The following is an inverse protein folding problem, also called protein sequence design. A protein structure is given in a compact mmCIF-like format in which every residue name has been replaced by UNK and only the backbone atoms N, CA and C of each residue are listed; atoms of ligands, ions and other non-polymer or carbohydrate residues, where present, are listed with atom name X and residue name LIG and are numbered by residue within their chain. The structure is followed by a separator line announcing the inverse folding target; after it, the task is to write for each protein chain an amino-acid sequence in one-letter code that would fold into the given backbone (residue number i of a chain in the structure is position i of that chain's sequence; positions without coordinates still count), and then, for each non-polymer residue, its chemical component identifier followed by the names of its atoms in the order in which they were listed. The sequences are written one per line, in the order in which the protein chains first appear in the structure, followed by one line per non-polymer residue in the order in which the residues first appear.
data_IF_860559341325
#
_entry.id   IF_860559341325
#
_cell.length_a   1.000
_cell.length_b   1.000
_cell.length_c   1.000
_cell.angle_alpha   90.00
_cell.angle_beta   90.00
_cell.angle_gamma   90.00
#
_symmetry.space_group_name_H-M   'P 1'
#
loop_
_entity.id
_entity.type
_entity.pdbx_description
1 polymer ?
#
# COMPACT_ATOMS: atom_id res chain seq x y z
N UNK A 1 -12.99 -56.79 -8.50
CA UNK A 1 -13.25 -55.45 -8.06
C UNK A 1 -11.53 -54.67 -8.54
N UNK A 2 -11.63 -53.49 -9.09
CA UNK A 2 -10.55 -53.01 -10.16
C UNK A 2 -11.02 -51.84 -9.22
N UNK A 3 -9.76 -51.49 -8.26
CA UNK A 3 -9.87 -49.68 -7.81
C UNK A 3 -9.14 -49.27 -9.00
N UNK A 4 -10.00 -47.89 -9.36
CA UNK A 4 -9.00 -46.57 -10.26
C UNK A 4 -8.14 -46.18 -9.77
N UNK A 5 -7.35 -46.45 -10.17
CA UNK A 5 -5.89 -45.12 -10.14
C UNK A 5 -5.94 -43.90 -9.99
N UNK A 6 -6.29 -43.16 -9.24
CA UNK A 6 -5.90 -42.14 -8.71
C UNK A 6 -4.48 -41.38 -9.56
N UNK A 7 -5.09 -40.53 -10.63
CA UNK A 7 -4.24 -39.64 -11.40
C UNK A 7 -3.64 -39.05 -10.24
N UNK A 8 -2.32 -38.43 -10.83
CA UNK A 8 -1.73 -37.15 -10.01
C UNK A 8 -2.19 -35.72 -10.81
N UNK A 9 -2.96 -35.19 -9.99
CA UNK A 9 -3.39 -33.68 -9.55
C UNK A 9 -2.11 -33.14 -10.06
N UNK A 10 -1.78 -32.95 -11.55
CA UNK A 10 -0.68 -31.73 -12.05
C UNK A 10 -0.81 -30.58 -10.79
N UNK A 11 0.34 -30.70 -10.31
CA UNK A 11 0.51 -29.35 -9.29
C UNK A 11 1.11 -28.33 -10.93
N UNK A 12 0.11 -26.80 -10.81
CA UNK A 12 0.22 -26.15 -11.74
C UNK A 12 1.77 -25.52 -11.37
N UNK A 13 2.43 -25.60 -12.96
CA UNK A 13 3.94 -25.02 -12.68
C UNK A 13 3.60 -23.76 -12.28
N UNK A 14 4.51 -23.00 -10.96
CA UNK A 14 4.20 -21.46 -11.23
C UNK A 14 5.67 -21.02 -12.41
N UNK A 15 4.71 -19.43 -13.27
CA UNK A 15 4.60 -19.30 -14.34
C UNK A 15 6.22 -18.69 -13.75
N UNK A 16 7.39 -18.17 -14.82
CA UNK A 16 8.38 -16.87 -14.26
C UNK A 16 8.22 -15.42 -13.41
N UNK A 17 6.71 -15.05 -14.21
CA UNK A 17 6.35 -13.91 -13.12
C UNK A 17 6.59 -13.96 -11.66
N UNK A 18 5.91 -14.74 -11.01
CA UNK A 18 5.64 -15.61 -9.63
C UNK A 18 6.85 -14.88 -9.18
N UNK A 19 8.02 -15.69 -9.36
CA UNK A 19 9.59 -15.64 -8.62
C UNK A 19 10.01 -14.08 -9.03
N UNK A 20 9.20 -13.45 -9.85
CA UNK A 20 9.77 -11.77 -9.98
C UNK A 20 9.13 -11.28 -8.40
N UNK A 21 7.75 -11.61 -8.44
CA UNK A 21 6.90 -11.06 -7.28
C UNK A 21 7.29 -11.36 -6.21
N UNK A 22 7.65 -12.70 -5.88
CA UNK A 22 8.40 -13.16 -4.87
C UNK A 22 9.79 -12.44 -4.24
N UNK A 23 10.73 -12.11 -5.15
CA UNK A 23 12.05 -10.96 -4.71
C UNK A 23 11.37 -9.70 -4.33
N UNK A 24 10.50 -9.17 -5.39
CA UNK A 24 10.40 -7.73 -5.21
C UNK A 24 9.77 -7.50 -3.18
N UNK A 25 8.74 -8.81 -2.50
CA UNK A 25 8.61 -9.09 -1.48
C UNK A 25 9.45 -9.04 -0.69
N UNK A 26 10.80 -10.15 -0.81
CA UNK A 26 12.53 -10.16 -0.12
C UNK A 26 12.53 -8.83 0.12
N UNK A 27 12.85 -8.07 -1.36
CA UNK A 27 13.36 -6.71 -0.85
C UNK A 27 13.26 -5.79 -0.42
N UNK A 28 11.71 -5.76 -0.38
CA UNK A 28 10.67 -4.59 -0.12
C UNK A 28 10.38 -4.35 1.34
N UNK A 29 10.46 -6.12 2.01
CA UNK A 29 10.60 -6.37 3.52
C UNK A 29 11.54 -6.43 3.76
N UNK A 30 12.46 -6.57 3.54
CA UNK A 30 14.13 -6.41 3.85
C UNK A 30 14.54 -4.89 4.04
N UNK A 31 14.18 -3.87 3.03
CA UNK A 31 14.38 -2.36 3.05
C UNK A 31 13.30 -1.74 4.33
N UNK A 32 12.12 -2.22 4.40
CA UNK A 32 11.45 -1.75 5.82
C UNK A 32 12.20 -2.21 6.98
N UNK A 33 12.64 -3.63 6.99
CA UNK A 33 13.30 -4.02 8.17
C UNK A 33 14.46 -2.99 8.28
N UNK A 34 15.44 -2.75 7.66
CA UNK A 34 16.63 -2.50 7.25
C UNK A 34 16.19 -0.73 8.09
N UNK A 35 15.69 -0.26 8.07
CA UNK A 35 15.13 1.02 8.54
C UNK A 35 15.19 1.08 9.84
N UNK A 36 15.43 0.10 10.98
CA UNK A 36 16.34 0.07 12.03
C UNK A 36 17.70 0.72 12.31
N UNK A 37 18.46 0.50 11.33
CA UNK A 37 19.82 1.18 10.84
C UNK A 37 19.82 2.77 11.58
N UNK A 38 18.60 3.61 11.50
CA UNK A 38 18.20 4.78 12.04
C UNK A 38 18.68 4.90 13.74
N UNK A 39 18.02 3.64 14.40
CA UNK A 39 18.49 3.69 15.90
C UNK A 39 19.56 3.45 16.32
N UNK A 40 20.55 2.36 15.46
CA UNK A 40 21.77 2.27 16.03
C UNK A 40 22.94 3.29 15.06
N UNK A 41 22.57 4.17 14.42
CA UNK A 41 23.74 5.45 14.61
C UNK A 41 23.40 6.22 14.76
N UNK A 42 21.96 6.64 15.69
CA UNK A 42 21.50 7.53 16.41
C UNK A 42 22.00 7.53 17.56
N UNK A 43 22.23 6.15 18.19
CA UNK A 43 22.90 5.92 19.37
C UNK A 43 24.46 5.80 19.22
N UNK A 44 25.10 5.14 18.37
CA UNK A 44 26.69 6.04 17.85
C UNK A 44 26.55 7.68 18.11
N UNK A 45 25.82 7.81 17.11
CA UNK A 45 26.11 9.68 17.30
C UNK A 45 25.87 10.68 18.16
N UNK A 46 24.77 10.00 18.71
CA UNK A 46 24.76 10.28 20.30
C UNK A 46 25.78 10.40 21.17
N UNK A 47 26.76 9.08 21.00
CA UNK A 47 27.82 8.63 21.95
C UNK A 47 29.02 9.33 21.99
N UNK A 48 28.78 10.06 20.81
CA UNK A 48 30.07 11.01 20.36
C UNK A 48 30.30 12.67 20.43
N UNK A 49 28.88 12.56 20.74
CA UNK A 49 28.39 14.28 21.15
C UNK A 49 28.55 14.60 22.18
N UNK A 50 29.15 14.93 22.95
CA UNK A 50 29.25 15.89 24.35
C UNK A 50 28.24 16.45 24.47
N UNK A 51 28.35 15.74 25.92
CA UNK A 51 26.56 16.91 26.53
C UNK A 51 25.38 16.67 26.11
N UNK A 52 25.08 15.97 24.43
CA UNK A 52 24.18 15.39 24.09
C UNK A 52 23.06 14.89 24.92
N UNK A 53 21.60 15.65 24.81
CA UNK A 53 20.47 15.25 25.96
C UNK A 53 19.82 14.62 24.92
N UNK A 54 18.96 13.13 25.03
CA UNK A 54 17.99 12.75 24.38
C UNK A 54 16.88 13.07 24.86
N UNK A 55 16.29 14.04 26.01
CA UNK A 55 14.73 14.88 26.31
C UNK A 55 14.85 15.87 25.78
N UNK A 56 16.25 16.93 26.01
CA UNK A 56 16.59 18.01 25.48
C UNK A 56 16.75 18.45 24.13
N UNK A 57 17.97 17.87 23.33
CA UNK A 57 18.58 17.56 22.20
C UNK A 57 17.42 17.28 20.72
N UNK A 58 17.08 17.66 19.61
CA UNK A 58 16.65 16.83 18.23
C UNK A 58 17.73 16.11 17.84
N UNK A 59 16.90 14.84 17.45
CA UNK A 59 18.15 13.90 16.47
C UNK A 59 18.27 14.98 14.90
N UNK A 60 17.63 15.94 14.80
CA UNK A 60 18.67 16.75 14.06
C UNK A 60 19.68 17.31 13.90
N UNK A 61 20.47 17.76 15.35
CA UNK A 61 21.67 18.46 15.89
C UNK A 61 22.20 17.27 16.42
N UNK A 62 22.40 15.81 15.84
CA UNK A 62 23.57 15.06 15.62
C UNK A 62 23.84 15.16 13.60
N UNK A 63 22.97 15.74 12.85
CA UNK A 63 23.59 16.34 11.59
C UNK A 63 24.01 17.53 11.20
N UNK A 64 24.10 18.40 12.59
CA UNK A 64 24.90 20.25 12.41
C UNK A 64 25.86 20.12 11.99
N UNK A 65 26.42 20.85 11.66
CA UNK A 65 28.26 21.33 11.54
C UNK A 65 29.09 21.11 13.31
N UNK A 66 28.24 21.59 14.32
CA UNK A 66 28.73 20.99 15.40
C UNK A 66 28.91 19.51 16.13
N UNK A 67 28.34 18.40 15.50
CA UNK A 67 28.20 17.32 15.83
C UNK A 67 29.52 16.41 14.96
N UNK A 68 29.85 15.88 15.82
CA UNK A 68 31.11 15.04 15.35
C UNK A 68 31.05 14.11 14.77
N UNK A 69 29.71 13.63 14.24
CA UNK A 69 28.89 12.31 13.85
C UNK A 69 28.21 12.93 12.67
N UNK A 70 28.22 13.98 12.59
CA UNK A 70 27.42 15.05 11.56
C UNK A 70 27.32 13.83 9.97
N UNK A 71 28.12 13.72 9.72
CA UNK A 71 28.17 12.72 8.17
C UNK A 71 27.43 11.46 8.50
N UNK A 72 27.81 10.67 9.30
CA UNK A 72 26.91 9.60 9.52
C UNK A 72 25.87 9.58 9.82
N UNK A 73 24.93 10.40 10.46
CA UNK A 73 23.59 10.55 11.04
C UNK A 73 22.77 11.01 9.67
N UNK A 74 23.30 12.33 8.88
CA UNK A 74 23.02 12.96 7.97
C UNK A 74 22.71 11.58 6.71
N UNK A 75 23.91 11.04 6.50
CA UNK A 75 24.08 9.35 5.54
C UNK A 75 23.13 8.71 5.95
N UNK A 76 22.57 8.24 7.44
CA UNK A 76 21.51 7.36 8.15
C UNK A 76 20.14 8.04 7.53
N UNK A 77 20.01 9.50 7.81
CA UNK A 77 18.64 9.93 6.85
C UNK A 77 18.34 9.97 5.93
N UNK A 78 19.37 10.06 5.00
CA UNK A 78 19.46 9.66 3.57
C UNK A 78 18.87 8.19 2.97
N UNK A 79 19.85 6.79 3.60
CA UNK A 79 19.31 5.95 3.42
C UNK A 79 18.30 5.56 4.04
N UNK A 80 17.82 6.14 5.13
CA UNK A 80 16.28 5.83 5.83
C UNK A 80 15.39 6.12 4.88
N UNK A 81 15.48 7.59 4.06
CA UNK A 81 14.65 7.73 3.03
C UNK A 81 14.41 7.03 1.79
N UNK A 82 15.55 6.51 1.53
CA UNK A 82 15.56 5.49 0.16
C UNK A 82 14.83 4.54 0.69
N UNK A 83 14.98 3.47 2.01
CA UNK A 83 14.68 2.34 2.40
C UNK A 83 13.22 2.65 2.40
N UNK A 84 12.70 3.72 3.03
CA UNK A 84 11.00 4.12 3.11
C UNK A 84 10.68 3.34 1.22
N UNK A 85 11.17 4.52 0.55
CA UNK A 85 10.68 4.57 -0.67
C UNK A 85 10.92 3.15 -0.93
N UNK A 86 11.64 2.43 -1.38
CA UNK A 86 12.36 1.60 -2.38
C UNK A 86 11.16 0.05 -1.36
N UNK A 87 11.02 -0.04 -0.06
CA UNK A 87 9.94 -0.52 0.54
C UNK A 87 8.28 -0.41 -0.35
N UNK A 88 8.31 0.80 -0.33
CA UNK A 88 6.60 1.23 -0.39
C UNK A 88 6.62 0.98 -1.78
N UNK A 89 7.74 1.19 -2.59
CA UNK A 89 7.47 0.29 -4.44
C UNK A 89 7.41 -0.83 -4.62
N UNK A 90 8.36 -1.21 -3.69
CA UNK A 90 8.95 -3.11 -3.80
C UNK A 90 7.30 -3.80 -3.16
N UNK A 91 7.10 -3.59 -2.28
CA UNK A 91 5.88 -4.13 -1.67
C UNK A 91 4.70 -3.53 -2.06
N UNK A 92 4.19 -2.80 -3.17
CA UNK A 92 3.39 -2.58 -4.21
C UNK A 92 2.14 -3.54 -4.82
N UNK A 93 2.63 -4.82 -4.69
CA UNK A 93 1.63 -6.08 -5.42
C UNK A 93 1.07 -6.57 -3.73
N UNK A 94 1.45 -6.44 -2.74
CA UNK A 94 1.21 -6.98 -1.52
C UNK A 94 -0.28 -5.86 -0.86
N UNK A 95 -0.12 -4.17 -1.55
CA UNK A 95 -0.82 -3.35 -0.90
C UNK A 95 -1.85 -3.09 -1.67
N UNK A 96 -3.05 -4.01 -1.78
CA UNK A 96 -3.85 -3.74 -2.42
C UNK A 96 -5.46 -2.87 -1.30
N UNK A 97 -6.35 -2.66 -2.20
CA UNK A 97 -7.12 -1.78 -2.13
C UNK A 97 -7.19 -0.60 -1.79
N UNK A 98 -7.32 0.38 -1.17
CA UNK A 98 -8.09 2.07 -1.39
C UNK A 98 -6.49 2.43 -0.24
N UNK A 99 -6.61 1.87 1.31
CA UNK A 99 -5.61 1.96 1.79
C UNK A 99 -3.94 1.71 1.44
N UNK A 100 -3.89 0.46 0.80
CA UNK A 100 -2.68 0.40 -0.05
C UNK A 100 -2.52 1.08 -0.91
N UNK A 101 -3.23 2.06 -1.49
CA UNK A 101 -3.17 2.51 -2.53
C UNK A 101 -2.55 4.15 -1.89
N UNK A 102 -3.33 4.49 -1.14
CA UNK A 102 -2.84 5.31 -0.04
C UNK A 102 -1.73 5.68 -0.18
N UNK A 103 -1.71 4.77 0.83
CA UNK A 103 -0.15 4.50 1.89
C UNK A 103 1.41 4.60 0.88
N UNK A 104 1.21 4.05 -0.05
CA UNK A 104 2.24 4.26 -0.82
C UNK A 104 2.89 5.71 -1.36
N UNK A 105 1.95 6.41 -2.11
CA UNK A 105 2.72 7.43 -2.74
C UNK A 105 2.77 8.61 -0.98
N UNK A 106 2.10 8.43 0.36
CA UNK A 106 1.95 9.02 1.45
C UNK A 106 3.57 8.95 2.20
N UNK A 107 4.11 7.70 2.16
CA UNK A 107 5.20 7.00 2.62
C UNK A 107 6.02 7.57 1.53
N UNK A 108 6.35 7.63 -0.06
CA UNK A 108 7.17 8.06 -0.93
C UNK A 108 7.52 9.07 -0.57
N UNK A 109 6.31 10.04 -0.24
CA UNK A 109 6.36 11.43 0.62
C UNK A 109 7.12 12.19 2.01
N UNK A 110 6.75 10.14 3.01
CA UNK A 110 7.62 10.76 3.99
C UNK A 110 9.13 10.74 3.89
N UNK A 111 9.45 9.55 3.25
CA UNK A 111 11.03 8.75 2.82
C UNK A 111 11.33 10.15 1.72
N UNK A 112 10.99 10.82 1.10
CA UNK A 112 11.36 12.06 0.73
C UNK A 112 11.69 12.93 1.35
N UNK A 113 11.08 13.20 2.65
CA UNK A 113 11.07 14.11 3.71
C UNK A 113 12.27 14.33 4.21
N UNK A 114 12.56 12.73 4.51
CA UNK A 114 14.04 12.39 5.89
C UNK A 114 15.02 12.37 4.87
N UNK A 115 15.15 11.93 3.59
CA UNK A 115 16.03 11.84 2.69
C UNK A 115 16.91 13.65 2.41
N UNK A 116 15.52 14.35 2.28
CA UNK A 116 15.64 16.26 2.65
C UNK A 116 16.25 16.63 3.55
N UNK A 117 16.15 15.95 4.64
CA UNK A 117 16.78 16.32 6.16
C UNK A 117 18.12 16.27 5.92
N UNK A 118 18.42 14.90 5.36
CA UNK A 118 19.87 14.53 5.65
C UNK A 118 20.48 15.74 4.48
N UNK A 119 20.29 15.80 3.57
CA UNK A 119 20.72 16.74 2.39
C UNK A 119 20.89 18.14 2.94
N UNK A 120 19.55 18.85 3.55
CA UNK A 120 19.80 19.97 4.06
C UNK A 120 19.63 20.22 5.78
N UNK A 121 20.92 19.78 6.56
CA UNK A 121 21.24 19.94 8.04
C UNK A 121 19.97 21.50 8.51
N UNK A 122 19.94 21.48 9.57
CA UNK A 122 19.18 22.25 10.67
C UNK A 122 19.98 23.91 10.66
N UNK A 123 20.77 23.53 10.50
CA UNK A 123 21.70 24.99 10.89
C UNK A 123 22.44 25.39 9.38
N UNK A 124 21.92 25.14 8.32
CA UNK A 124 22.18 25.35 6.96
C UNK A 124 20.83 26.01 6.39
N UNK A 125 19.55 25.10 5.89
CA UNK A 125 18.35 26.22 5.49
C UNK A 125 17.69 25.31 6.08
N UNK A 126 17.61 26.09 7.69
CA UNK A 126 16.57 25.88 8.39
C UNK A 126 15.01 25.37 7.63
N UNK A 127 14.82 26.10 6.89
CA UNK A 127 13.35 25.97 6.23
C UNK A 127 12.97 25.15 5.23
N UNK A 128 13.79 24.86 4.19
CA UNK A 128 13.70 23.60 3.69
C UNK A 128 13.69 22.47 4.73
N UNK A 129 14.77 22.20 5.62
CA UNK A 129 15.01 21.24 6.21
C UNK A 129 13.45 21.20 7.65
N UNK A 130 12.83 22.22 7.78
CA UNK A 130 11.47 22.20 8.93
C UNK A 130 10.39 21.66 7.87
N UNK A 131 10.31 22.06 6.56
CA UNK A 131 9.32 21.57 5.48
C UNK A 131 9.45 19.98 5.69
N UNK A 132 10.77 19.62 5.23
CA UNK A 132 11.39 18.29 5.12
C UNK A 132 10.77 17.37 6.17
N UNK A 133 11.11 17.64 7.21
CA UNK A 133 11.09 17.29 8.73
C UNK A 133 9.35 17.04 8.95
N UNK A 134 8.51 18.07 8.83
CA UNK A 134 7.12 18.13 8.62
C UNK A 134 6.49 17.01 7.79
N UNK A 135 7.38 16.67 6.69
CA UNK A 135 6.48 16.14 5.56
C UNK A 135 7.25 14.16 5.91
N UNK A 136 8.05 14.09 6.67
CA UNK A 136 8.55 12.90 6.81
C UNK A 136 7.65 12.27 8.38
N UNK A 137 7.47 13.30 9.01
CA UNK A 137 6.58 12.96 10.51
C UNK A 137 5.10 12.61 10.30
N UNK A 138 4.58 14.09 9.55
CA UNK A 138 3.01 13.79 9.19
C UNK A 138 2.56 12.69 8.47
N UNK A 139 3.66 12.72 7.35
CA UNK A 139 3.69 12.00 6.20
C UNK A 139 3.74 10.21 6.17
N UNK A 140 4.93 10.00 7.31
CA UNK A 140 5.23 9.20 8.26
C UNK A 140 4.01 8.69 8.67
N UNK A 141 3.40 9.24 10.08
CA UNK A 141 2.43 9.15 10.79
C UNK A 141 0.58 8.52 9.66
N UNK A 142 0.39 9.67 9.17
CA UNK A 142 -0.64 9.31 8.08
C UNK A 142 -0.10 8.01 7.23
N UNK A 143 0.64 7.54 6.42
CA UNK A 143 1.08 6.85 6.07
C UNK A 143 1.22 5.45 6.47
N UNK A 144 1.06 5.31 7.90
CA UNK A 144 1.05 3.87 8.64
C UNK A 144 -0.23 4.27 9.27
N UNK A 145 -0.74 4.94 9.30
CA UNK A 145 -2.84 4.81 9.69
C UNK A 145 -3.04 4.21 7.83
N UNK A 146 -2.49 4.47 6.68
CA UNK A 146 -2.53 3.90 5.56
C UNK A 146 -2.73 2.78 5.40
N UNK A 147 -1.65 2.30 5.46
CA UNK A 147 -0.95 0.99 5.46
C UNK A 147 -1.45 0.13 6.60
N UNK A 148 -2.32 0.44 7.65
CA UNK A 148 -3.28 -0.16 8.67
C UNK A 148 -4.18 -1.15 7.95
N UNK A 149 -5.09 -0.01 6.91
CA UNK A 149 -6.19 -0.20 6.21
C UNK A 149 -5.67 -1.19 5.11
N UNK A 150 -4.61 -1.31 4.50
CA UNK A 150 -3.98 -2.63 3.67
C UNK A 150 -3.77 -3.31 4.09
N UNK A 151 -3.41 -3.61 5.11
CA UNK A 151 -3.00 -4.94 5.78
C UNK A 151 -3.92 -5.16 6.59
N UNK A 152 -4.90 -4.75 7.34
CA UNK A 152 -5.83 -5.13 8.67
C UNK A 152 -6.66 -6.40 7.65
N UNK A 153 -7.37 -6.23 6.55
CA UNK A 153 -8.11 -7.40 6.05
C UNK A 153 -7.31 -9.01 6.16
N UNK A 154 -5.99 -9.08 6.60
CA UNK A 154 -5.25 -10.07 6.77
C UNK A 154 -4.27 -10.27 7.76
N UNK A 155 -4.37 -9.36 8.52
CA UNK A 155 -4.02 -9.17 9.72
C UNK A 155 -4.25 -8.12 10.85
N UNK A 156 -5.49 -8.33 11.56
CA UNK A 156 -5.94 -7.44 12.13
C UNK A 156 -4.94 -6.53 13.57
N UNK A 157 -4.35 -7.45 14.18
CA UNK A 157 -3.37 -7.20 14.90
C UNK A 157 -2.46 -6.40 14.46
N UNK A 158 -1.67 -6.26 12.89
CA UNK A 158 -0.75 -5.55 12.42
C UNK A 158 -1.78 -4.30 11.98
N UNK A 159 -2.52 -4.53 11.71
CA UNK A 159 -3.43 -3.43 11.57
C UNK A 159 -3.83 -2.31 11.85
N UNK A 160 -4.23 -2.55 13.53
CA UNK A 160 -4.42 -1.90 14.89
C UNK A 160 -2.93 -1.60 15.08
N UNK A 161 -2.22 -2.09 15.57
CA UNK A 161 -0.63 -1.47 15.76
C UNK A 161 -0.36 -0.18 14.80
N UNK A 162 -0.35 -0.72 13.79
CA UNK A 162 0.45 0.41 12.63
C UNK A 162 -0.34 1.64 12.62
N UNK A 163 -1.96 1.04 12.84
CA UNK A 163 -3.10 2.51 12.99
C UNK A 163 -3.02 3.67 14.25
N UNK A 164 -2.45 2.74 15.54
CA UNK A 164 -2.02 3.28 16.55
C UNK A 164 -0.62 3.93 16.56
N UNK A 165 0.36 3.33 15.81
CA UNK A 165 1.59 3.81 15.83
C UNK A 165 1.64 5.58 14.78
N UNK A 166 0.51 5.27 14.03
CA UNK A 166 0.39 6.25 12.96
C UNK A 166 -0.53 7.38 13.70
N UNK A 167 -1.06 6.88 14.60
CA UNK A 167 -2.11 8.06 15.32
C UNK A 167 -1.13 9.09 16.48
N UNK A 168 -0.25 8.01 16.77
CA UNK A 168 0.82 8.62 18.03
C UNK A 168 1.89 9.36 17.10
N UNK A 169 2.72 9.32 16.16
CA UNK A 169 2.84 9.90 15.01
C UNK A 169 2.47 11.12 15.05
N UNK A 170 1.43 11.55 14.38
CA UNK A 170 0.66 12.58 13.81
C UNK A 170 0.51 13.30 15.38
N UNK A 171 0.04 12.75 16.15
CA UNK A 171 -0.09 14.03 17.67
C UNK A 171 1.22 14.17 17.80
N UNK A 172 2.35 13.66 18.17
CA UNK A 172 3.44 13.77 18.55
C UNK A 172 4.20 15.29 17.65
N UNK A 173 3.99 14.78 16.77
CA UNK A 173 4.22 15.93 15.22
C UNK A 173 3.68 17.11 15.54
N UNK A 174 2.13 16.95 15.49
CA UNK A 174 1.68 18.50 16.18
C UNK A 174 2.00 19.35 17.61
N UNK A 175 1.77 18.03 18.54
CA UNK A 175 2.61 18.12 19.69
C UNK A 175 4.33 19.27 19.70
N UNK A 176 4.99 18.63 18.56
CA UNK A 176 5.98 18.83 18.39
C UNK A 176 6.78 20.24 17.71
N UNK A 177 5.24 20.82 16.78
CA UNK A 177 5.28 21.74 15.78
C UNK A 177 4.95 22.67 16.68
N UNK A 178 3.94 22.47 17.69
CA UNK A 178 3.21 23.59 18.71
C UNK A 178 4.05 23.72 19.77
N UNK A 179 5.46 23.06 19.77
CA UNK A 179 6.13 23.64 20.81
C UNK A 179 5.66 22.71 22.62
N UNK A 180 4.97 21.87 22.16
CA UNK A 180 4.13 21.06 23.35
C UNK A 180 4.39 19.82 24.03
N UNK A 181 5.52 20.09 24.95
CA UNK A 181 6.43 18.55 24.73
C UNK A 181 5.88 17.76 26.23
N UNK A 182 5.38 17.97 26.72
CA UNK A 182 4.32 17.24 28.06
C UNK A 182 5.03 16.42 28.93
N UNK A 183 6.32 17.28 29.28
CA UNK A 183 7.28 16.81 30.00
C UNK A 183 8.38 15.52 30.01
N UNK A 184 8.58 15.37 28.33
CA UNK A 184 9.77 14.89 27.93
C UNK A 184 10.79 15.45 26.85
N UNK A 185 10.69 16.97 26.95
CA UNK A 185 11.39 17.37 26.42
C UNK A 185 11.45 18.08 24.95
N UNK A 186 12.22 18.50 24.07
CA UNK A 186 11.76 18.99 22.82
C UNK A 186 12.43 17.53 22.32
N UNK A 187 13.51 16.89 22.64
CA UNK A 187 14.35 15.96 21.37
C UNK A 187 13.45 14.84 22.16
N UNK A 188 13.21 14.73 22.96
CA UNK A 188 11.81 13.44 24.18
C UNK A 188 10.77 13.47 22.71
N UNK A 189 9.79 14.83 22.39
CA UNK A 189 8.59 14.57 21.51
C UNK A 189 9.07 14.49 20.39
N UNK A 190 9.99 14.86 19.65
CA UNK A 190 10.47 14.48 18.13
C UNK A 190 10.56 13.26 18.31
N UNK A 191 11.67 12.67 19.17
CA UNK A 191 11.57 11.07 19.52
C UNK A 191 10.15 10.53 19.18
N UNK A 192 9.29 10.90 19.80
CA UNK A 192 7.60 10.08 19.66
C UNK A 192 7.37 10.20 18.35
N UNK A 193 7.65 11.44 17.87
CA UNK A 193 6.85 11.73 16.01
C UNK A 193 7.45 10.76 15.06
N UNK A 194 9.05 10.76 15.46
CA UNK A 194 10.23 10.62 14.45
C UNK A 194 10.16 8.37 14.20
N UNK A 195 10.24 7.96 15.32
CA UNK A 195 10.25 6.70 15.98
C UNK A 195 9.38 5.43 15.26
N UNK A 196 8.25 6.23 15.50
CA UNK A 196 7.15 5.06 15.31
C UNK A 196 7.11 5.28 13.79
N UNK A 197 7.85 5.87 12.70
CA UNK A 197 7.70 4.92 11.32
C UNK A 197 9.00 4.11 10.79
N UNK A 198 9.89 3.89 11.23
CA UNK A 198 11.06 2.95 11.49
C UNK A 198 10.48 1.97 12.20
N UNK A 199 9.58 1.89 13.12
CA UNK A 199 9.10 1.00 14.23
C UNK A 199 7.61 0.15 13.29
N UNK A 200 7.01 0.81 12.87
CA UNK A 200 6.00 0.53 12.39
C UNK A 200 5.89 -0.09 10.59
N UNK A 201 6.92 0.32 10.30
CA UNK A 201 7.67 0.24 8.73
C UNK A 201 8.52 -1.58 8.98
N UNK A 202 8.88 -1.71 9.85
CA UNK A 202 9.93 -2.98 10.62
C UNK A 202 8.98 -3.79 11.14
N UNK A 203 7.79 -3.67 11.34
CA UNK A 203 7.14 -4.19 12.13
C UNK A 203 6.00 -5.33 10.62
N UNK A 204 5.63 -4.25 9.43
CA UNK A 204 4.71 -3.95 8.23
C UNK A 204 5.92 -5.10 7.93
N UNK A 205 7.37 -4.54 7.07
CA UNK A 205 8.09 -5.17 6.41
C UNK A 205 8.69 -6.76 6.90
N UNK A 206 8.90 -6.77 8.43
CA UNK A 206 9.32 -8.59 9.01
C UNK A 206 7.81 -9.50 8.79
N UNK A 207 6.75 -8.85 8.97
CA UNK A 207 5.27 -9.43 8.84
C UNK A 207 5.19 -9.95 7.40
N UNK A 208 5.58 -9.53 6.31
CA UNK A 208 5.33 -9.17 4.79
C UNK A 208 6.22 -10.57 4.49
N UNK A 209 7.62 -9.93 5.39
CA UNK A 209 8.56 -10.79 4.52
C UNK A 209 8.31 -12.39 5.05
N UNK A 210 8.51 -12.38 6.15
CA UNK A 210 7.66 -13.49 6.91
C UNK A 210 6.26 -14.92 6.43
N UNK A 211 5.88 -14.34 6.37
CA UNK A 211 4.20 -14.28 5.29
C UNK A 211 3.92 -13.92 4.30
N UNK A 212 4.99 -14.20 3.25
CA UNK A 212 4.91 -14.05 1.83
C UNK A 212 3.96 -14.68 1.08
N UNK A 213 3.88 -16.07 1.64
CA UNK A 213 3.31 -17.11 1.00
C UNK A 213 1.59 -17.00 1.06
N UNK A 214 1.11 -16.45 2.46
CA UNK A 214 -0.14 -16.29 3.28
C UNK A 214 -0.52 -14.93 2.19
N UNK A 215 0.19 -14.16 1.76
CA UNK A 215 0.34 -12.87 1.33
C UNK A 215 -0.37 -12.69 0.14
N UNK A 216 0.71 -13.58 -0.89
CA UNK A 216 0.20 -14.29 -2.47
C UNK A 216 -0.55 -14.87 -2.58
N UNK A 217 -0.97 -15.69 -1.50
CA UNK A 217 -2.04 -16.51 -1.51
C UNK A 217 -3.52 -15.94 -1.73
N UNK A 218 -4.15 -16.83 -2.84
CA UNK A 218 -5.75 -16.20 -2.88
C UNK A 218 -6.05 -16.93 -1.77
N UNK A 219 -5.67 -17.81 -1.29
CA UNK A 219 -6.55 -18.31 -0.09
C UNK A 219 -6.27 -17.68 1.41
N UNK A 220 -7.17 -17.98 2.43
CA UNK A 220 -6.93 -17.71 3.80
C UNK A 220 -6.15 -18.89 4.61
N UNK A 221 -5.89 -18.73 5.85
CA UNK A 221 -5.20 -19.34 6.19
C UNK A 221 -6.07 -20.66 6.81
N UNK A 222 -7.16 -20.57 6.51
CA UNK A 222 -8.43 -21.76 7.24
C UNK A 222 -8.86 -22.56 5.91
N UNK A 223 -8.35 -22.10 4.67
CA UNK A 223 -8.45 -22.96 3.49
C UNK A 223 -9.56 -22.19 2.53
N UNK A 224 -10.18 -20.87 3.04
CA UNK A 224 -11.25 -20.08 2.26
C UNK A 224 -10.89 -19.24 1.42
N UNK A 225 -11.56 -19.58 0.34
CA UNK A 225 -11.06 -18.26 -0.68
C UNK A 225 -10.83 -17.28 -0.07
N UNK A 226 -9.86 -16.19 -0.67
CA UNK A 226 -9.84 -14.93 0.19
C UNK A 226 -11.00 -14.15 -0.82
N UNK A 227 -11.07 -12.99 -0.16
CA UNK A 227 -12.08 -11.96 -0.98
C UNK A 227 -11.46 -11.32 -2.29
N UNK A 228 -10.08 -11.34 -2.41
CA UNK A 228 -9.32 -11.10 -3.97
C UNK A 228 -9.59 -12.13 -4.76
N UNK A 229 -9.70 -13.35 -4.80
CA UNK A 229 -9.77 -14.36 -4.74
C UNK A 229 -11.23 -14.47 -5.87
N UNK A 230 -12.51 -14.51 -4.51
CA UNK A 230 -13.43 -14.53 -5.52
C UNK A 230 -13.94 -13.27 -5.89
N UNK A 231 -12.91 -12.19 -5.99
CA UNK A 231 -13.37 -11.00 -6.80
C UNK A 231 -12.45 -11.41 -8.14
N UNK A 232 -12.13 -11.83 -8.16
CA UNK A 232 -11.22 -12.84 -9.65
C UNK A 232 -11.99 -13.85 -10.30
N UNK A 233 -12.26 -14.64 -9.97
CA UNK A 233 -13.63 -15.68 -9.90
C UNK A 233 -14.51 -15.16 -10.42
N UNK A 234 -15.08 -13.75 -9.79
CA UNK A 234 -16.73 -13.43 -9.98
C UNK A 234 -16.48 -12.32 -11.53
N UNK A 235 -15.05 -11.95 -11.88
CA UNK A 235 -15.02 -11.23 -13.01
C UNK A 235 -14.41 -12.16 -13.85
N UNK A 236 -14.11 -13.28 -13.42
CA UNK A 236 -13.59 -14.22 -14.81
C UNK A 236 -15.17 -15.33 -15.30
N UNK A 237 -16.01 -15.37 -13.95
CA UNK A 237 -17.44 -15.71 -14.70
C UNK A 237 -17.89 -14.58 -15.36
N UNK A 238 -18.37 -13.62 -14.54
CA UNK A 238 -18.56 -12.30 -15.94
C UNK A 238 -17.73 -12.44 -16.68
N UNK A 239 -17.04 -12.40 -17.43
CA UNK A 239 -16.32 -12.08 -18.32
C UNK A 239 -16.59 -13.54 -19.68
N UNK A 240 -16.55 -14.72 -19.08
CA UNK A 240 -17.30 -16.00 -19.53
C UNK A 240 -18.98 -15.72 -19.91
N UNK A 241 -19.61 -15.17 -19.09
CA UNK A 241 -20.99 -15.14 -19.39
C UNK A 241 -21.29 -14.17 -20.62
N UNK A 242 -20.04 -13.27 -20.90
CA UNK A 242 -20.44 -12.16 -21.81
C UNK A 242 -20.14 -12.80 -23.17
N UNK A 243 -19.06 -12.84 -23.43
CA UNK A 243 -18.50 -14.10 -23.78
C UNK A 243 -19.36 -15.39 -24.99
N UNK A 244 -20.09 -15.73 -23.73
CA UNK A 244 -21.08 -16.83 -23.76
C UNK A 244 -22.45 -16.21 -24.85
N UNK A 245 -23.13 -15.05 -24.17
CA UNK A 245 -23.63 -14.38 -25.02
C UNK A 245 -23.47 -13.64 -25.93
N UNK A 246 -21.95 -13.52 -26.26
CA UNK A 246 -21.85 -12.57 -27.69
C UNK A 246 -21.78 -13.69 -28.84
N UNK A 247 -21.21 -14.99 -28.21
CA UNK A 247 -21.69 -16.16 -28.90
C UNK A 247 -22.91 -16.26 -29.41
N UNK A 248 -23.69 -16.71 -28.59
CA UNK A 248 -25.39 -16.65 -28.69
C UNK A 248 -25.72 -15.75 -30.05
N UNK A 249 -25.18 -14.70 -29.37
CA UNK A 249 -26.02 -13.70 -30.34
C UNK A 249 -25.25 -13.60 -32.02
N UNK A 250 -23.91 -13.76 -31.86
CA UNK A 250 -23.45 -14.04 -33.48
C UNK A 250 -24.30 -15.30 -34.10
N UNK A 251 -24.44 -16.43 -33.31
CA UNK A 251 -24.97 -17.60 -33.99
C UNK A 251 -26.30 -17.74 -34.21
N UNK A 252 -27.53 -16.67 -33.63
CA UNK A 252 -28.62 -16.02 -33.70
C UNK A 252 -28.53 -15.56 -35.39
N UNK A 253 -27.38 -14.55 -35.46
CA UNK A 253 -27.24 -13.56 -36.34
C UNK A 253 -27.04 -14.16 -37.78
N UNK A 254 -26.22 -15.41 -37.70
CA UNK A 254 -25.76 -16.37 -38.29
C UNK A 254 -26.92 -17.54 -39.24
N UNK A 255 -28.02 -17.54 -38.13
CA UNK A 255 -28.89 -18.36 -38.92
C UNK A 255 -29.87 -17.41 -40.04
N UNK A 256 -29.47 -18.43 -41.47
CA UNK A 256 -30.74 -17.95 -42.42
C UNK A 256 -32.02 -17.95 -41.99
N UNK A 257 -32.57 -16.37 -42.49
CA UNK A 257 -34.05 -16.62 -42.07
C UNK A 257 -34.75 -17.43 -42.84
N UNK A 258 -34.84 -19.17 -42.15
CA UNK A 258 -35.51 -20.32 -42.36
C UNK A 258 -37.06 -19.39 -42.71
N UNK A 259 -37.81 -19.56 -43.57
CA UNK A 259 -39.22 -19.44 -43.90
C UNK A 259 -39.54 -17.50 -43.57
N UNK A 260 -39.63 -16.81 -44.67
CA UNK A 260 -40.35 -15.75 -45.21
C UNK A 260 -41.00 -16.85 -45.96
N UNK A 261 -42.00 -17.95 -45.69
CA UNK A 261 -43.08 -17.99 -46.70
C UNK A 261 -43.97 -16.93 -47.25
N UNK A 262 -43.75 -16.53 -48.42
CA UNK A 262 -44.97 -16.15 -48.93
C UNK A 262 -46.43 -16.56 -48.97
N UNK A 263 -47.09 -15.74 -47.95
CA UNK A 263 -48.58 -15.76 -47.84
C UNK A 263 -48.67 -14.41 -47.45
N UNK A 264 -49.57 -13.79 -48.41
CA UNK A 264 -50.48 -12.99 -48.82
C UNK A 264 -51.16 -11.60 -47.97
N UNK A 265 -50.79 -10.39 -48.50
CA UNK A 265 -51.79 -9.53 -48.20
C UNK A 265 -52.91 -9.58 -47.75
N UNK A 266 -52.97 -8.73 -46.42
CA UNK A 266 -54.00 -7.85 -46.20
C UNK A 266 -53.66 -7.03 -45.11
N UNK A 267 -54.17 -5.40 -45.53
CA UNK A 267 -54.82 -4.77 -44.51
C UNK A 267 -53.98 -3.89 -43.51
N UNK A 268 -53.92 -2.82 -43.71
CA UNK A 268 -53.88 -1.66 -43.30
C UNK A 268 -54.40 -1.88 -41.76
N UNK A 269 -53.11 -1.75 -40.51
CA UNK A 269 -53.29 -1.56 -39.50
C UNK A 269 -52.41 0.13 -39.11
N UNK A 270 -52.79 0.68 -38.59
CA UNK A 270 -52.19 2.24 -38.65
C UNK A 270 -51.23 2.09 -37.71
N UNK A 271 -50.15 2.73 -38.31
CA UNK A 271 -49.09 2.49 -37.72
C UNK A 271 -49.38 3.78 -36.25
N UNK A 272 -49.31 3.16 -35.10
CA UNK A 272 -49.20 4.16 -33.94
C UNK A 272 -48.38 4.26 -33.55
N UNK A 273 -47.22 4.96 -34.46
CA UNK A 273 -45.98 5.75 -34.33
C UNK A 273 -46.23 6.82 -33.91
N UNK A 274 -46.25 7.28 -32.86
CA UNK A 274 -46.18 9.19 -32.60
C UNK A 274 -44.73 9.43 -32.91
N UNK A 275 -44.27 10.32 -34.28
CA UNK A 275 -42.96 10.66 -33.75
C UNK A 275 -42.38 11.64 -32.83
N UNK A 276 -44.01 12.73 -32.44
CA UNK A 276 -43.72 13.69 -31.19
C UNK A 276 -43.08 12.64 -30.09
N UNK A 277 -43.72 11.37 -29.55
CA UNK A 277 -43.45 10.53 -28.45
C UNK A 277 -42.85 9.23 -28.77
N UNK A 278 -41.50 9.01 -29.10
CA UNK A 278 -41.31 7.68 -29.37
C UNK A 278 -41.68 6.61 -28.33
N UNK A 279 -41.83 7.30 -26.90
CA UNK A 279 -41.61 6.34 -25.45
C UNK A 279 -43.16 6.46 -25.27
N UNK A 280 -44.10 6.88 -25.98
CA UNK A 280 -45.48 6.59 -25.41
C UNK A 280 -45.93 5.16 -25.13
N UNK A 281 -46.55 4.77 -23.94
CA UNK A 281 -47.52 3.41 -23.97
C UNK A 281 -48.35 3.08 -25.20
N UNK A 282 -48.29 1.74 -25.81
CA UNK A 282 -49.28 1.64 -26.61
C UNK A 282 -50.39 1.12 -25.84
N UNK A 283 -51.71 1.93 -26.63
CA UNK A 283 -53.05 1.61 -25.68
C UNK A 283 -53.31 0.00 -26.10
N UNK A 284 -53.98 -0.27 -25.20
CA UNK A 284 -54.26 -1.91 -25.56
C UNK A 284 -55.93 -1.51 -26.11
#
# INVERSE_FOLDING_TARGET
MITPASLPVAQPRLGPWLTVTDSRYRWGGLAWVLTLQFFVVEAIAALQYEGYSYSADVISDLGTSTSPARLLMNTSFVVQGVLIIAGALLLRPGLSGTGGRLARPVLVVAGLGVLLVGLFPSDGTTTVHAIAAGAHFLGGGIGLIALAYGVRPRSEALGTTLALLGLVGVIATIFFASAVFVGLGEGGMERVAGYVVPLGLTLAGATLWRQKDGWLAFTNPDGTPSRRQLREDARLERARRAAERDAALEAAAGRPAAGASTAGTSADEPDDFDPDDPWAPRRR
#
